data_IF_086722677896
#
_entry.id   IF_086722677896
#
_cell.length_a   1.000
_cell.length_b   1.000
_cell.length_c   1.000
_cell.angle_alpha   90.00
_cell.angle_beta   90.00
_cell.angle_gamma   90.00
#
_symmetry.space_group_name_H-M   'P 1'
#
loop_
_entity.id
_entity.type
_entity.pdbx_description
1 polymer ?
#
# COMPACT_ATOMS: atom_id res chain seq x y z
N UNK A 1 14.50 -1.53 16.98
CA UNK A 1 13.27 -1.08 17.94
C UNK A 1 13.71 -1.00 19.43
N UNK A 2 12.64 0.10 19.64
CA UNK A 2 12.75 0.50 21.54
C UNK A 2 11.31 0.21 22.05
N UNK A 3 11.22 -0.07 23.47
CA UNK A 3 10.54 -0.64 23.72
C UNK A 3 10.17 0.67 25.23
N UNK A 4 9.08 1.55 24.42
CA UNK A 4 8.48 2.87 25.40
C UNK A 4 7.20 2.71 25.82
N UNK A 5 6.79 3.03 26.95
CA UNK A 5 5.16 2.78 27.61
C UNK A 5 4.41 2.27 27.15
N UNK A 6 5.30 0.46 27.39
CA UNK A 6 4.29 -0.43 26.73
C UNK A 6 4.16 -0.77 25.20
N UNK A 7 4.59 0.00 24.49
CA UNK A 7 4.86 -0.28 22.84
C UNK A 7 6.39 -0.68 22.33
N UNK A 8 6.44 -1.41 22.01
CA UNK A 8 7.40 -1.70 20.65
C UNK A 8 7.37 -0.57 19.62
N UNK A 9 8.20 0.03 19.36
CA UNK A 9 8.67 1.01 18.62
C UNK A 9 9.83 0.61 17.34
N UNK A 10 9.15 0.83 16.05
CA UNK A 10 9.47 0.26 14.88
C UNK A 10 9.78 1.94 13.91
N UNK A 11 11.11 2.29 14.20
CA UNK A 11 11.39 3.49 13.11
C UNK A 11 11.84 3.50 11.58
N UNK A 12 11.73 4.33 10.84
CA UNK A 12 12.17 4.03 9.59
C UNK A 12 12.65 5.24 9.08
N UNK A 13 13.51 5.59 9.11
CA UNK A 13 14.29 7.11 8.69
C UNK A 13 14.58 7.35 6.88
N UNK A 14 14.35 7.85 6.07
CA UNK A 14 14.47 7.98 5.10
C UNK A 14 15.34 9.18 4.71
N UNK A 15 16.07 9.96 3.49
CA UNK A 15 17.16 10.83 3.38
C UNK A 15 16.56 11.54 1.93
N UNK A 16 14.94 11.51 2.00
CA UNK A 16 14.44 12.10 0.87
C UNK A 16 14.29 13.73 0.95
N UNK A 17 13.33 14.40 0.03
CA UNK A 17 12.86 15.65 -0.32
C UNK A 17 12.13 16.08 1.86
N UNK A 18 11.82 15.39 2.15
CA UNK A 18 11.03 15.46 3.45
C UNK A 18 9.08 15.78 2.88
N UNK A 19 7.88 15.90 3.29
CA UNK A 19 6.68 15.86 3.28
C UNK A 19 6.05 17.14 4.26
N UNK A 20 5.66 17.87 2.96
CA UNK A 20 4.80 19.06 3.68
C UNK A 20 3.52 18.75 4.67
N UNK A 21 3.77 19.48 5.88
CA UNK A 21 2.48 18.90 6.76
C UNK A 21 1.01 18.93 6.29
N UNK A 22 0.05 19.33 5.27
CA UNK A 22 -0.71 19.33 4.66
C UNK A 22 -1.15 17.89 3.96
N UNK A 23 0.05 17.46 3.87
CA UNK A 23 0.00 15.82 3.06
C UNK A 23 0.06 14.57 4.49
N UNK A 24 1.09 15.09 5.53
CA UNK A 24 1.35 13.97 6.59
C UNK A 24 -0.28 12.92 6.71
N UNK A 25 -1.34 13.97 6.96
CA UNK A 25 -2.69 12.76 7.50
C UNK A 25 -2.58 12.38 6.46
N UNK A 26 -2.92 12.28 4.89
CA UNK A 26 -3.15 12.03 3.82
C UNK A 26 -2.30 10.59 3.14
N UNK A 27 -1.33 10.73 3.67
CA UNK A 27 -0.05 9.59 2.99
C UNK A 27 -0.27 8.14 3.53
N UNK A 28 -1.12 7.98 4.64
CA UNK A 28 -1.82 6.61 5.39
C UNK A 28 -2.88 6.33 4.07
N UNK A 29 -3.64 6.95 3.18
CA UNK A 29 -4.84 6.77 2.04
C UNK A 29 -4.58 5.98 1.56
N UNK A 30 -5.31 5.40 1.32
CA UNK A 30 -5.02 4.00 0.22
C UNK A 30 -4.82 5.01 -1.82
N UNK A 31 -4.16 4.76 -2.44
CA UNK A 31 -3.75 5.47 -3.58
C UNK A 31 -3.14 6.95 -3.90
N UNK A 32 -2.82 7.44 -2.27
CA UNK A 32 -2.75 9.10 -1.82
C UNK A 32 -1.46 8.61 -2.15
N UNK A 33 -0.55 10.11 -3.03
CA UNK A 33 0.87 10.08 -3.63
C UNK A 33 0.83 12.04 -3.34
N UNK A 34 2.03 12.27 -2.66
CA UNK A 34 2.20 13.81 -2.95
C UNK A 34 2.80 14.35 -3.68
N UNK A 35 3.38 13.68 -4.47
CA UNK A 35 3.72 14.04 -6.13
C UNK A 35 3.57 13.24 -6.83
N UNK A 36 2.60 13.30 -8.00
CA UNK A 36 2.69 12.42 -9.53
C UNK A 36 3.59 12.72 -10.25
N UNK A 37 5.02 13.52 -10.15
CA UNK A 37 5.37 13.62 -11.08
C UNK A 37 6.94 12.99 -10.65
N UNK A 38 7.36 12.63 -9.49
CA UNK A 38 8.99 11.57 -8.70
C UNK A 38 8.42 10.66 -9.47
N UNK A 39 6.97 9.96 -9.73
CA UNK A 39 6.94 8.83 -9.76
C UNK A 39 6.61 7.78 -10.97
N UNK A 40 6.89 8.39 -12.11
CA UNK A 40 6.65 7.70 -13.60
C UNK A 40 7.54 6.67 -13.49
N UNK A 41 8.69 6.53 -13.02
CA UNK A 41 9.74 5.94 -13.44
C UNK A 41 9.82 4.42 -12.56
N UNK A 42 9.44 4.55 -11.02
CA UNK A 42 9.34 3.23 -10.20
C UNK A 42 8.06 3.41 -9.11
N UNK A 43 7.70 4.16 -9.59
CA UNK A 43 6.67 4.84 -8.39
C UNK A 43 5.48 3.89 -7.87
N UNK A 44 5.48 2.84 -7.24
CA UNK A 44 4.19 2.29 -6.42
C UNK A 44 2.61 2.45 -6.42
N UNK A 45 1.81 2.07 -6.31
CA UNK A 45 0.35 2.30 -6.88
C UNK A 45 -0.49 3.36 -5.26
N UNK A 46 0.48 3.45 -4.47
CA UNK A 46 0.74 4.55 -2.95
C UNK A 46 -0.27 3.69 -1.94
N UNK A 47 -0.29 2.07 -2.37
CA UNK A 47 -0.61 1.22 -1.20
C UNK A 47 0.22 1.13 0.39
N UNK A 48 1.31 1.27 0.27
CA UNK A 48 1.88 0.94 0.77
C UNK A 48 1.83 1.37 2.22
N UNK A 49 1.84 2.57 2.44
CA UNK A 49 1.60 3.26 4.09
C UNK A 49 0.18 2.62 4.54
N UNK A 50 -0.89 2.55 3.74
CA UNK A 50 -1.91 2.57 3.65
C UNK A 50 -2.32 0.67 4.45
N UNK A 51 -1.60 -0.01 3.96
CA UNK A 51 -1.40 -1.49 4.53
C UNK A 51 -0.92 -1.11 5.75
N UNK A 52 0.16 -0.79 5.61
CA UNK A 52 0.97 -0.33 7.22
C UNK A 52 0.21 -0.38 7.91
N UNK A 53 -0.21 1.16 8.04
CA UNK A 53 -1.72 1.80 8.89
C UNK A 53 -2.73 0.87 9.52
N UNK A 54 -3.18 -0.29 8.54
CA UNK A 54 -3.71 -1.32 8.93
C UNK A 54 -3.50 -2.30 9.29
N UNK A 55 -2.27 -3.13 9.36
CA UNK A 55 -1.85 -4.11 9.87
C UNK A 55 -1.56 -3.54 11.05
N UNK A 56 -1.06 -2.64 11.49
CA UNK A 56 -0.77 -1.84 13.14
C UNK A 56 -2.25 -1.31 14.04
N UNK A 57 -2.67 -1.16 13.17
CA UNK A 57 -4.26 -0.95 13.38
C UNK A 57 -5.13 -2.24 14.62
N UNK A 58 -5.12 -3.17 13.79
CA UNK A 58 -5.66 -4.85 13.56
C UNK A 58 -4.78 -5.38 14.49
N UNK A 59 -3.59 -5.24 15.18
CA UNK A 59 -2.90 -5.35 16.46
C UNK A 59 -2.89 -4.62 17.62
N UNK A 60 -3.85 -3.53 17.60
CA UNK A 60 -3.88 -2.83 19.10
C UNK A 60 -2.43 -1.41 18.70
N UNK A 61 -2.03 -1.53 18.00
CA UNK A 61 -0.58 -0.55 17.57
C UNK A 61 -1.47 1.18 16.55
N UNK A 62 -0.64 1.52 16.28
CA UNK A 62 -0.37 2.88 15.31
C UNK A 62 0.67 2.92 14.38
N UNK A 63 0.13 3.93 13.64
CA UNK A 63 1.64 4.38 12.51
C UNK A 63 1.39 6.09 12.56
N UNK A 64 2.17 6.47 12.20
CA UNK A 64 2.87 8.09 12.80
C UNK A 64 4.12 8.46 11.74
N UNK A 65 3.73 9.43 11.07
CA UNK A 65 4.97 9.91 10.37
C UNK A 65 5.69 11.74 10.90
N UNK A 66 7.18 11.83 11.01
CA UNK A 66 7.68 13.09 11.24
C UNK A 66 8.58 13.61 10.14
N UNK A 67 8.13 14.25 9.42
CA UNK A 67 9.50 15.15 8.56
C UNK A 67 8.94 16.46 8.46
N UNK A 68 10.14 16.59 8.14
CA UNK A 68 10.25 18.31 7.69
C UNK A 68 11.10 18.72 6.27
N UNK A 69 10.14 19.71 6.03
CA UNK A 69 10.58 20.36 4.55
C UNK A 69 11.83 20.82 4.48
N UNK A 70 12.01 22.05 5.36
CA UNK A 70 13.11 22.88 5.44
C UNK A 70 14.63 22.82 5.72
N UNK A 71 15.06 21.29 5.74
CA UNK A 71 16.44 21.09 5.70
C UNK A 71 16.89 19.54 5.08
N UNK A 72 15.82 18.92 4.41
CA UNK A 72 16.27 18.00 3.68
C UNK A 72 16.87 16.66 4.35
N UNK A 73 16.26 16.81 5.54
CA UNK A 73 16.32 15.79 6.78
C UNK A 73 15.43 14.46 6.41
N UNK A 74 14.59 13.98 5.25
CA UNK A 74 13.70 13.12 5.03
C UNK A 74 12.69 13.14 6.02
N UNK A 75 12.12 11.77 5.74
CA UNK A 75 10.87 11.58 6.71
C UNK A 75 11.57 9.99 7.34
N UNK A 76 10.91 10.17 8.80
CA UNK A 76 10.77 9.06 9.87
C UNK A 76 9.29 8.70 10.61
N UNK A 77 9.02 7.27 9.59
CA UNK A 77 7.99 6.68 9.97
C UNK A 77 7.88 5.86 11.28
N UNK A 78 7.45 6.00 11.76
CA UNK A 78 7.19 5.11 13.18
C UNK A 78 5.80 4.00 13.35
N UNK A 79 5.52 2.80 13.57
CA UNK A 79 5.10 1.90 13.80
C UNK A 79 5.14 1.77 15.24
N UNK A 80 4.31 1.71 16.60
CA UNK A 80 3.83 1.30 17.62
C UNK A 80 3.43 0.43 18.28
N UNK A 81 3.35 -0.58 18.38
CA UNK A 81 2.87 -2.01 18.87
C UNK A 81 2.68 -2.04 20.14
N UNK A 82 1.36 -2.65 20.59
CA UNK A 82 1.84 -3.32 22.61
C UNK A 82 2.57 -4.02 22.68
N UNK A 83 3.60 -4.12 23.63
CA UNK A 83 4.50 -5.31 24.19
C UNK A 83 3.18 -6.37 24.95
N UNK A 84 1.88 -6.07 25.13
CA UNK A 84 1.43 -6.74 25.97
C UNK A 84 -0.37 -7.21 25.20
N UNK A 85 -0.87 -8.17 25.36
CA UNK A 85 -1.70 -9.09 24.29
C UNK A 85 -2.86 -8.86 24.99
N UNK A 86 -3.04 -8.07 26.08
CA UNK A 86 -4.18 -7.35 26.62
C UNK A 86 -5.22 -6.96 25.80
N UNK A 87 -5.49 -6.18 25.02
CA UNK A 87 -6.75 -6.36 23.65
C UNK A 87 -6.61 -7.39 23.07
N UNK A 88 -7.08 -8.83 23.16
CA UNK A 88 -7.91 -9.44 22.62
C UNK A 88 -8.29 -9.46 21.04
N UNK A 89 -6.99 -9.99 20.15
CA UNK A 89 -7.01 -10.67 18.72
C UNK A 89 -8.87 -11.25 18.97
N UNK A 90 -9.48 -10.58 18.54
CA UNK A 90 -11.47 -10.76 17.99
C UNK A 90 -10.47 -11.92 16.78
N UNK A 91 -10.35 -13.33 17.51
CA UNK A 91 -10.69 -13.74 16.55
C UNK A 91 -11.59 -13.50 15.31
N UNK A 92 -11.48 -13.06 13.98
CA UNK A 92 -12.53 -13.48 13.09
C UNK A 92 -12.50 -14.38 12.70
N UNK A 93 -14.15 -15.22 12.54
CA UNK A 93 -14.16 -16.08 12.22
C UNK A 93 -13.63 -16.82 10.72
N UNK A 94 -12.78 -17.03 10.55
CA UNK A 94 -12.20 -17.83 9.14
C UNK A 94 -13.58 -18.93 8.84
N UNK A 95 -14.47 -18.22 8.45
CA UNK A 95 -15.46 -18.87 7.81
C UNK A 95 -16.25 -18.32 6.58
N UNK A 96 -15.88 -17.16 6.40
CA UNK A 96 -16.38 -16.28 4.71
C UNK A 96 -15.33 -15.93 3.60
N UNK A 97 -14.33 -17.00 3.72
CA UNK A 97 -12.68 -17.27 2.54
C UNK A 97 -13.43 -17.96 1.51
N UNK A 98 -14.33 -17.59 0.69
CA UNK A 98 -14.85 -17.34 -0.65
C UNK A 98 -13.59 -17.98 -1.04
N UNK A 99 -13.04 -19.16 -1.44
CA UNK A 99 -11.63 -19.56 -2.77
C UNK A 99 -11.63 -18.30 -3.49
N UNK A 100 -10.57 -17.95 -3.90
CA UNK A 100 -9.68 -17.16 -5.09
C UNK A 100 -10.68 -17.72 -6.63
N UNK A 101 -11.77 -17.22 -6.92
CA UNK A 101 -11.58 -17.51 -8.58
C UNK A 101 -10.21 -17.99 -8.87
N UNK A 102 -10.29 -18.90 -9.50
CA UNK A 102 -9.18 -20.07 -10.73
C UNK A 102 -9.11 -18.92 -11.27
N UNK A 103 -8.14 -18.09 -11.87
CA UNK A 103 -8.73 -17.63 -13.46
C UNK A 103 -8.61 -18.60 -14.68
N UNK A 104 -9.71 -18.81 -14.96
CA UNK A 104 -9.81 -19.98 -15.70
C UNK A 104 -9.29 -19.78 -17.28
N UNK A 105 -8.20 -20.95 -17.63
CA UNK A 105 -7.33 -21.05 -18.53
C UNK A 105 -7.88 -20.58 -19.89
N UNK A 106 -7.11 -19.41 -20.36
CA UNK A 106 -7.58 -18.71 -21.96
C UNK A 106 -7.27 -19.58 -22.83
N UNK A 107 -7.77 -20.34 -23.79
CA UNK A 107 -7.64 -20.94 -24.58
C UNK A 107 -7.53 -20.00 -26.06
N UNK A 108 -6.06 -20.69 -26.38
CA UNK A 108 -5.73 -20.03 -27.62
C UNK A 108 -6.33 -19.78 -28.73
N UNK A 109 -7.59 -20.29 -28.94
CA UNK A 109 -7.64 -20.74 -30.32
C UNK A 109 -9.10 -20.23 -30.85
N UNK A 110 -8.77 -18.97 -30.60
CA UNK A 110 -10.06 -18.44 -31.79
C UNK A 110 -9.32 -16.72 -32.38
N UNK A 111 -8.70 -16.86 -33.21
CA UNK A 111 -8.39 -15.74 -34.76
C UNK A 111 -9.69 -15.88 -35.32
N UNK A 112 -10.60 -14.67 -35.02
CA UNK A 112 -11.30 -14.03 -36.41
C UNK A 112 -10.35 -14.68 -37.81
N UNK A 113 -11.26 -15.27 -38.50
CA UNK A 113 -10.70 -15.22 -39.97
C UNK A 113 -11.33 -14.06 -40.49
N UNK A 114 -10.45 -13.43 -41.14
CA UNK A 114 -10.60 -12.04 -42.32
C UNK A 114 -11.18 -12.99 -43.67
N UNK A 115 -12.70 -12.43 -43.90
CA UNK A 115 -12.68 -12.64 -45.11
C UNK A 115 -12.12 -11.90 -46.60
N UNK A 116 -11.50 -12.56 -47.36
CA UNK A 116 -10.86 -12.46 -48.45
C UNK A 116 -11.91 -11.85 -49.37
N UNK A 117 -11.34 -10.67 -50.13
CA UNK A 117 -11.97 -9.38 -50.66
C UNK A 117 -11.78 -9.92 -52.34
N UNK A 118 -12.23 -11.10 -52.90
CA UNK A 118 -12.75 -11.42 -54.16
C UNK A 118 -13.47 -10.42 -55.40
N UNK A 119 -12.87 -10.24 -55.48
CA UNK A 119 -12.75 -9.57 -57.15
C UNK A 119 -14.25 -9.43 -57.58
N UNK A 120 -14.63 -8.87 -57.95
CA UNK A 120 -15.92 -8.68 -59.77
C UNK A 120 -16.13 -7.23 -60.06
N UNK A 121 -14.89 -6.91 -60.88
CA UNK A 121 -15.21 -7.21 -62.72
C UNK A 121 -16.82 -5.39 -63.20
N UNK A 122 -15.40 -4.40 -63.68
CA UNK A 122 -16.33 -3.92 -64.90
C UNK A 122 -15.12 -3.70 -65.54
#
# INVERSE_FOLDING_TARGET
AAAEGGYAVIAVTDHGPGIPEIHRDRLFERFYRVDRARSRDSGGTGLGLAIVKHVAMVHGGYAEVESRTDANHGSTFRIRMPLTTEGRVKSLPLADATPFHTPTEHDPATLPATPSAARRTA
#
